data_IF_523797811110
#
_entry.id   IF_523797811110
#
_cell.length_a   1.000
_cell.length_b   1.000
_cell.length_c   1.000
_cell.angle_alpha   90.00
_cell.angle_beta   90.00
_cell.angle_gamma   90.00
#
_symmetry.space_group_name_H-M   'P 1'
#
loop_
_entity.id
_entity.type
_entity.pdbx_description
1 polymer ?
#
# COMPACT_ATOMS: atom_id res chain seq x y z
N UNK A 1 -4.94 3.13 19.43
CA UNK A 1 -4.71 4.17 18.36
C UNK A 1 -5.62 5.00 18.02
N UNK A 2 -4.51 6.32 18.16
CA UNK A 2 -5.29 7.49 18.40
C UNK A 2 -5.97 7.56 16.97
N UNK A 3 -6.85 8.69 16.57
CA UNK A 3 -7.49 9.35 15.89
C UNK A 3 -6.29 9.84 14.72
N UNK A 4 -5.53 10.49 15.01
CA UNK A 4 -3.97 11.10 14.29
C UNK A 4 -3.66 9.86 13.53
N UNK A 5 -2.86 8.96 13.90
CA UNK A 5 -2.25 7.44 13.43
C UNK A 5 -3.11 6.83 12.67
N UNK A 6 -4.71 6.34 13.18
CA UNK A 6 -5.62 6.25 12.10
C UNK A 6 -6.15 6.70 10.65
N UNK A 7 -5.74 8.08 10.90
CA UNK A 7 -6.19 8.83 9.98
C UNK A 7 -5.06 9.07 9.25
N UNK A 8 -3.91 8.94 9.45
CA UNK A 8 -2.39 8.98 8.42
C UNK A 8 -2.35 7.95 8.32
N UNK A 9 -2.65 6.72 8.62
CA UNK A 9 -2.39 5.64 8.00
C UNK A 9 -3.42 4.99 6.92
N UNK A 10 -4.65 5.30 6.85
CA UNK A 10 -5.80 5.58 5.77
C UNK A 10 -5.65 6.82 4.63
N UNK A 11 -4.94 7.82 4.78
CA UNK A 11 -4.52 8.39 3.94
C UNK A 11 -3.45 8.12 3.09
N UNK A 12 -2.19 7.23 3.82
CA UNK A 12 -1.13 7.32 2.95
C UNK A 12 -1.49 5.72 2.65
N UNK A 13 -2.46 4.96 2.96
CA UNK A 13 -2.90 3.90 2.01
C UNK A 13 -4.24 4.24 1.01
N UNK A 14 -4.18 5.41 0.77
CA UNK A 14 -4.95 6.09 -0.26
C UNK A 14 -6.37 5.66 -0.42
N UNK A 15 -7.04 5.66 0.96
CA UNK A 15 -8.38 5.03 1.10
C UNK A 15 -9.23 6.22 1.73
N UNK A 16 -10.57 5.98 0.60
CA UNK A 16 -11.22 7.25 1.08
C UNK A 16 -12.22 6.78 2.02
N UNK A 17 -12.85 7.84 2.93
CA UNK A 17 -13.65 7.10 4.30
C UNK A 17 -14.62 6.52 3.77
N UNK A 18 -15.54 6.72 2.63
CA UNK A 18 -16.37 5.79 2.00
C UNK A 18 -16.13 4.42 1.93
N UNK A 19 -14.81 4.12 1.45
CA UNK A 19 -13.98 2.40 1.19
C UNK A 19 -14.04 2.16 2.15
N UNK A 20 -13.04 2.97 3.00
CA UNK A 20 -12.83 2.29 4.50
C UNK A 20 -14.29 1.86 5.36
N UNK A 21 -14.97 2.83 5.38
CA UNK A 21 -16.32 2.47 5.59
C UNK A 21 -16.69 1.06 4.96
N UNK A 22 -16.71 1.16 3.72
CA UNK A 22 -17.55 -0.32 3.19
C UNK A 22 -16.81 -1.50 3.60
N UNK A 23 -15.37 -1.20 3.73
CA UNK A 23 -14.59 -2.24 4.15
C UNK A 23 -14.53 -2.93 5.52
N UNK A 24 -15.03 -2.07 6.39
CA UNK A 24 -14.84 -2.03 8.14
C UNK A 24 -16.50 -2.46 8.43
N UNK A 25 -17.63 -2.56 7.24
CA UNK A 25 -18.98 -2.73 7.64
C UNK A 25 -19.16 -1.79 8.66
N UNK A 26 -19.13 -0.49 8.31
CA UNK A 26 -20.20 0.27 9.42
C UNK A 26 -20.52 1.81 8.76
N UNK A 27 -21.11 2.73 8.77
CA UNK A 27 -21.23 3.58 8.45
C UNK A 27 -20.14 5.17 8.16
N UNK A 28 -20.04 5.65 6.87
CA UNK A 28 -19.30 6.42 6.91
C UNK A 28 -18.81 7.38 8.34
N UNK A 29 -19.94 8.01 8.99
CA UNK A 29 -19.99 9.09 10.07
C UNK A 29 -19.30 8.33 11.16
N UNK A 30 -18.66 7.04 11.05
CA UNK A 30 -18.53 6.32 12.13
C UNK A 30 -16.80 6.58 11.98
N UNK A 31 -16.77 6.70 11.14
CA UNK A 31 -14.97 6.57 10.78
C UNK A 31 -14.58 8.31 10.59
N UNK A 32 -15.64 8.95 9.88
CA UNK A 32 -15.05 10.20 10.65
C UNK A 32 -14.88 10.55 11.67
N UNK A 33 -16.66 10.27 12.62
CA UNK A 33 -16.13 10.22 14.51
C UNK A 33 -14.62 9.62 15.08
N UNK A 34 -14.10 8.08 14.45
CA UNK A 34 -13.11 7.81 15.14
C UNK A 34 -11.37 8.67 14.52
N UNK A 35 -12.31 9.69 13.01
CA UNK A 35 -10.97 10.52 12.55
C UNK A 35 -10.99 12.21 13.80
N UNK A 36 -11.82 12.34 14.45
CA UNK A 36 -12.13 13.44 15.12
C UNK A 36 -11.30 13.23 16.13
N UNK A 37 -10.12 15.00 16.20
CA UNK A 37 -9.21 14.61 17.44
C UNK A 37 -9.43 14.71 18.66
N UNK A 38 -10.76 14.97 19.14
CA UNK A 38 -11.67 14.68 20.67
C UNK A 38 -12.04 13.41 20.49
N UNK A 39 -12.55 12.35 19.42
CA UNK A 39 -13.56 11.38 19.74
C UNK A 39 -12.27 9.97 20.73
N UNK A 40 -11.71 10.02 21.12
CA UNK A 40 -10.65 9.64 21.93
C UNK A 40 -9.97 8.73 21.17
N UNK A 41 -9.93 7.27 21.09
CA UNK A 41 -9.14 5.68 20.73
C UNK A 41 -10.11 5.33 19.93
N UNK A 42 -9.32 5.14 18.63
CA UNK A 42 -10.32 4.57 17.33
C UNK A 42 -10.68 2.71 18.26
N UNK A 43 -12.22 2.20 18.00
CA UNK A 43 -11.84 0.72 18.41
C UNK A 43 -11.00 -0.07 17.81
N UNK A 44 -11.18 -1.05 19.39
CA UNK A 44 -9.55 -2.14 19.30
C UNK A 44 -9.56 -2.73 17.81
N UNK A 45 -10.90 -3.58 17.71
CA UNK A 45 -11.17 -4.25 16.11
C UNK A 45 -10.82 -3.68 15.09
N UNK A 46 -11.07 -2.22 14.68
CA UNK A 46 -10.84 -1.15 13.91
C UNK A 46 -9.82 -1.44 13.53
N UNK A 47 -8.86 -0.53 14.71
CA UNK A 47 -7.36 -0.36 14.61
C UNK A 47 -6.86 -1.42 14.58
N UNK A 48 -7.11 -2.83 14.84
CA UNK A 48 -6.38 -4.02 14.39
C UNK A 48 -6.30 -3.97 13.28
N UNK A 49 -7.65 -4.18 12.52
CA UNK A 49 -7.98 -4.75 10.75
C UNK A 49 -7.28 -3.28 9.91
N UNK A 50 -7.12 -1.72 10.69
CA UNK A 50 -5.90 -0.80 9.90
C UNK A 50 -4.71 -1.13 10.54
N UNK A 51 -4.55 -1.90 11.23
CA UNK A 51 -2.65 -2.38 11.28
C UNK A 51 -2.43 -3.53 10.70
N UNK A 52 -3.27 -4.83 10.51
CA UNK A 52 -3.31 -5.56 9.20
C UNK A 52 -3.16 -5.36 7.82
N UNK A 53 -3.38 -4.07 7.63
CA UNK A 53 -3.67 -3.37 6.10
C UNK A 53 -1.55 -2.67 6.62
N UNK A 54 -1.73 -1.95 7.40
CA UNK A 54 -0.37 -1.41 7.15
C UNK A 54 0.60 -2.20 7.34
N UNK A 55 0.97 -2.96 8.09
CA UNK A 55 1.92 -4.27 7.97
C UNK A 55 1.73 -5.13 6.77
N UNK A 56 1.28 -5.51 6.17
CA UNK A 56 1.13 -6.00 5.16
C UNK A 56 1.53 -4.80 3.87
N UNK A 57 1.65 -3.43 4.11
CA UNK A 57 2.35 -2.44 3.04
C UNK A 57 3.97 -2.54 3.38
N UNK A 58 4.35 -2.65 4.86
CA UNK A 58 5.27 -2.55 5.35
C UNK A 58 5.93 -4.22 5.43
N UNK A 59 5.43 -5.04 5.21
CA UNK A 59 5.91 -6.62 4.46
C UNK A 59 6.30 -6.83 3.03
N UNK A 60 5.42 -5.66 2.09
CA UNK A 60 5.59 -5.83 0.89
C UNK A 60 6.86 -5.13 0.71
N UNK A 61 7.49 -3.85 1.46
CA UNK A 61 8.32 -3.28 1.47
C UNK A 61 9.96 -3.87 1.49
N UNK A 62 9.59 -4.71 2.84
CA UNK A 62 10.68 -5.56 3.74
C UNK A 62 11.10 -6.72 2.60
N UNK A 63 9.95 -7.36 1.89
CA UNK A 63 10.46 -8.47 0.86
C UNK A 63 10.76 -8.03 -0.25
N UNK A 64 10.59 -6.67 -0.91
CA UNK A 64 11.50 -5.82 -1.45
C UNK A 64 12.45 -5.94 -1.75
N UNK A 65 13.04 -5.25 -0.82
CA UNK A 65 14.78 -5.18 -0.20
C UNK A 65 15.79 -6.37 0.36
N UNK A 66 14.73 -7.21 0.77
CA UNK A 66 15.37 -8.45 1.06
C UNK A 66 15.43 -9.58 -0.25
N UNK A 67 14.54 -9.33 -1.13
CA UNK A 67 14.57 -9.57 -2.91
C UNK A 67 15.76 -9.19 -3.13
N UNK A 68 16.00 -8.01 -3.59
CA UNK A 68 17.16 -7.41 -3.89
C UNK A 68 18.76 -7.60 -3.12
N UNK A 69 18.56 -7.57 -1.85
CA UNK A 69 19.90 -7.97 -1.18
C UNK A 69 20.57 -9.84 -1.43
N UNK A 70 18.99 -10.34 -1.76
CA UNK A 70 19.47 -11.79 -2.14
C UNK A 70 19.77 -11.75 -3.43
N UNK A 71 19.31 -11.29 -4.48
CA UNK A 71 19.96 -10.82 -5.79
C UNK A 71 20.90 -10.48 -6.27
N UNK A 72 21.96 -9.56 -5.15
CA UNK A 72 23.28 -8.80 -4.90
C UNK A 72 24.01 -10.24 -4.28
N UNK A 73 23.71 -10.92 -3.49
CA UNK A 73 24.70 -12.08 -2.84
C UNK A 73 24.76 -12.91 -3.76
N UNK A 74 23.75 -13.36 -5.19
CA UNK A 74 23.89 -14.74 -6.10
C UNK A 74 24.60 -13.74 -7.11
N UNK A 75 24.30 -12.78 -7.70
CA UNK A 75 25.11 -12.03 -8.94
C UNK A 75 26.50 -11.28 -8.42
N UNK A 76 26.65 -10.98 -7.24
CA UNK A 76 27.93 -10.21 -7.02
C UNK A 76 28.14 -8.97 -7.06
N UNK A 77 26.32 -8.46 -7.42
CA UNK A 77 26.67 -6.83 -7.47
C UNK A 77 24.90 -6.28 -7.34
N UNK A 78 24.42 -5.76 -6.73
CA UNK A 78 22.95 -4.98 -7.05
C UNK A 78 22.92 -4.59 -8.39
N UNK A 79 21.64 -4.50 -8.81
CA UNK A 79 21.01 -4.37 -9.96
C UNK A 79 21.15 -2.65 -10.46
N UNK A 80 21.31 -2.50 -11.57
CA UNK A 80 21.86 -1.17 -12.18
C UNK A 80 20.75 -0.77 -11.65
N UNK A 81 19.56 -0.88 -11.84
CA UNK A 81 17.95 -0.37 -11.71
C UNK A 81 16.94 -1.38 -11.25
N UNK A 82 15.93 -1.13 -10.07
CA UNK A 82 15.07 -2.11 -10.19
C UNK A 82 13.46 -1.84 -11.11
N UNK A 83 13.16 -2.26 -11.93
CA UNK A 83 12.19 -2.71 -12.91
C UNK A 83 10.76 -2.75 -11.75
N UNK A 84 9.69 -2.08 -12.00
CA UNK A 84 8.55 -1.48 -11.36
C UNK A 84 7.89 -0.99 -12.29
N UNK A 85 6.40 -1.85 -12.15
CA UNK A 85 5.02 -1.49 -13.49
C UNK A 85 4.16 -1.06 -12.41
N UNK A 86 2.94 -0.90 -13.30
CA UNK A 86 1.59 -0.04 -12.51
C UNK A 86 0.88 -0.59 -13.63
N UNK A 87 -0.33 -0.66 -13.54
CA UNK A 87 -1.80 -1.16 -14.13
C UNK A 87 -2.37 -0.18 -14.75
N UNK A 88 -2.74 -0.09 -15.94
CA UNK A 88 -3.52 0.83 -16.47
C UNK A 88 -5.16 1.09 -16.31
N UNK A 89 -5.65 -0.19 -15.70
CA UNK A 89 -7.18 -0.21 -15.64
C UNK A 89 -7.26 -1.24 -14.21
N UNK A 90 -8.43 -1.12 -13.88
CA UNK A 90 -8.76 -1.66 -12.41
C UNK A 90 -9.26 -3.18 -13.00
N UNK A 91 -9.66 -3.30 -14.16
CA UNK A 91 -9.94 -5.08 -15.13
C UNK A 91 -8.37 -5.10 -14.80
N UNK A 92 -7.28 -4.88 -15.33
CA UNK A 92 -5.76 -5.55 -15.69
C UNK A 92 -5.35 -5.58 -14.23
N UNK A 93 -5.20 -4.90 -13.15
CA UNK A 93 -4.86 -4.87 -11.89
C UNK A 93 -5.05 -5.98 -11.10
N UNK A 94 -6.84 -6.32 -11.11
CA UNK A 94 -7.71 -7.35 -10.51
C UNK A 94 -7.60 -8.78 -11.07
N UNK A 95 -7.54 -8.84 -12.94
CA UNK A 95 -6.68 -10.16 -13.34
C UNK A 95 -5.46 -10.44 -12.52
N UNK A 96 -4.75 -9.86 -12.09
CA UNK A 96 -3.25 -10.30 -11.57
C UNK A 96 -3.27 -10.38 -9.86
N UNK A 97 -3.88 -9.72 -9.55
CA UNK A 97 -3.81 -9.05 -8.24
C UNK A 97 -5.79 -10.35 -7.01
N UNK A 98 -6.08 -10.18 -8.16
CA UNK A 98 -7.41 -10.52 -7.21
C UNK A 98 -8.40 -9.65 -7.33
N UNK A 99 -9.44 -9.85 -6.63
CA UNK A 99 -10.87 -8.58 -6.39
C UNK A 99 -10.19 -7.64 -5.29
N UNK A 100 -10.35 -6.76 -5.38
CA UNK A 100 -10.55 -5.48 -4.11
C UNK A 100 -9.23 -4.94 -4.26
N UNK A 101 -8.11 -5.14 -5.33
CA UNK A 101 -7.01 -4.07 -5.69
C UNK A 101 -7.50 -3.62 -6.92
N UNK A 102 -8.03 -2.39 -6.75
CA UNK A 102 -7.95 -1.11 -8.11
C UNK A 102 -6.80 -0.71 -8.47
N UNK A 103 -6.01 -0.37 -9.64
CA UNK A 103 -5.31 0.33 -10.49
C UNK A 103 -4.88 1.29 -9.40
N UNK A 104 -6.02 2.49 -8.59
CA UNK A 104 -5.04 3.51 -7.85
C UNK A 104 -4.31 2.53 -6.74
N UNK A 105 -5.12 1.84 -6.01
CA UNK A 105 -4.45 0.95 -4.83
C UNK A 105 -3.13 0.51 -4.92
N UNK A 106 -3.17 0.15 -6.34
CA UNK A 106 -2.01 -0.80 -6.50
C UNK A 106 -0.72 0.37 -6.91
N UNK A 107 -1.10 1.66 -7.64
CA UNK A 107 -0.36 2.52 -7.77
C UNK A 107 0.55 2.65 -6.61
N UNK A 108 -0.47 3.12 -5.50
CA UNK A 108 -0.56 3.88 -4.50
C UNK A 108 0.97 2.81 -3.57
N UNK A 109 0.22 1.69 -3.44
CA UNK A 109 1.90 0.36 -3.06
C UNK A 109 2.86 0.77 -4.10
N UNK A 110 2.64 0.88 -5.31
CA UNK A 110 4.05 0.66 -6.10
C UNK A 110 4.96 1.89 -5.79
N UNK A 111 4.11 3.11 -5.35
CA UNK A 111 4.69 3.93 -5.00
C UNK A 111 5.53 4.26 -3.95
N UNK A 112 4.80 3.79 -2.96
CA UNK A 112 5.56 4.15 -1.82
C UNK A 112 6.91 2.50 -1.55
N UNK A 113 6.38 1.79 -2.15
CA UNK A 113 7.84 0.64 -2.28
C UNK A 113 8.74 1.47 -3.34
N UNK A 114 8.61 1.92 -4.04
CA UNK A 114 9.28 2.48 -4.80
C UNK A 114 10.67 3.56 -4.24
N UNK A 115 9.80 4.57 -3.63
CA UNK A 115 10.53 5.64 -2.55
C UNK A 115 11.00 5.16 -1.19
N UNK A 116 10.68 3.82 -0.87
CA UNK A 116 11.40 3.81 0.23
C UNK A 116 12.61 2.62 -0.15
N UNK A 117 12.83 2.00 -1.22
CA UNK A 117 14.34 1.12 -2.56
C UNK A 117 14.80 2.73 -3.08
N UNK A 118 14.42 3.65 -3.47
CA UNK A 118 14.88 4.91 -3.69
C UNK A 118 15.55 5.62 -1.91
N UNK A 119 15.23 5.67 -1.22
CA UNK A 119 15.58 6.01 0.07
C UNK A 119 16.64 4.80 0.92
N UNK A 120 17.11 3.43 0.00
CA UNK A 120 17.67 2.65 0.42
C UNK A 120 19.06 2.88 -0.91
N UNK A 121 18.79 3.63 -1.48
CA UNK A 121 20.21 3.74 -2.83
C UNK A 121 20.10 3.25 -3.93
N UNK A 122 18.28 2.37 -4.06
CA UNK A 122 18.14 1.79 -5.36
C UNK A 122 17.70 2.44 -6.34
N UNK A 123 18.17 3.18 -7.81
CA UNK A 123 17.30 3.46 -8.81
C UNK A 123 15.82 2.74 -9.27
N UNK A 124 15.00 3.39 -9.32
CA UNK A 124 13.94 2.79 -9.49
C UNK A 124 13.12 3.51 -10.63
N UNK A 125 12.73 2.34 -11.85
CA UNK A 125 11.98 2.53 -13.08
C UNK A 125 10.66 2.08 -12.96
N UNK A 126 9.88 2.87 -13.37
CA UNK A 126 8.24 2.67 -13.46
C UNK A 126 8.26 2.71 -14.46
N UNK A 127 7.33 1.48 -15.34
CA UNK A 127 6.62 1.23 -16.50
C UNK A 127 4.90 1.09 -16.23
N UNK A 128 4.50 0.68 -17.40
CA UNK A 128 2.98 0.42 -17.85
C UNK A 128 2.92 -1.12 -17.83
N UNK A 129 2.30 -2.25 -16.95
CA UNK A 129 2.16 -3.10 -17.58
C UNK A 129 1.73 -3.60 -18.60
N UNK A 130 1.97 -4.29 -19.74
CA UNK A 130 1.44 -4.54 -21.02
C UNK A 130 0.26 -4.67 -21.14
N UNK A 131 -0.93 -3.81 -21.99
CA UNK A 131 -2.26 -4.63 -22.05
C UNK A 131 -2.23 -5.59 -23.19
N UNK A 132 -2.14 -7.12 -22.50
CA UNK A 132 -2.27 -7.60 -23.96
C UNK A 132 -3.78 -7.61 -25.11
N UNK A 133 -3.54 -7.62 -26.44
CA UNK A 133 -3.86 -7.00 -27.15
C UNK A 133 -5.61 -7.59 -27.33
#
# INVERSE_FOLDING_TARGET
MNSATFKTYRETLGLEVKDLAAWMGVDRKTVQRWENPQAGDVPAWAARKMLERWDRLIFSISSALEYLDQQEQEQGSAPEAVEMQRFKTDASCQRVNGLGTDAKRHAISVGIIAAALQAGGYETRLDWVPVEP
#
